data_IF_734711578193
#
_entry.id   IF_734711578193
#
_cell.length_a   1.000
_cell.length_b   1.000
_cell.length_c   1.000
_cell.angle_alpha   90.00
_cell.angle_beta   90.00
_cell.angle_gamma   90.00
#
_symmetry.space_group_name_H-M   'P 1'
#
loop_
_entity.id
_entity.type
_entity.pdbx_description
1 polymer ?
#
# COMPACT_ATOMS: atom_id res chain seq x y z
N UNK A 1 -25.37 -30.82 -19.95
CA UNK A 1 -25.13 -30.89 -18.74
C UNK A 1 -23.56 -30.70 -19.06
N UNK A 2 -22.95 -29.84 -19.74
CA UNK A 2 -21.40 -29.67 -19.74
C UNK A 2 -21.22 -28.03 -20.44
N UNK A 3 -21.17 -26.90 -19.39
CA UNK A 3 -21.01 -25.77 -19.44
C UNK A 3 -20.97 -24.64 -18.68
N UNK A 4 -20.91 -24.77 -17.54
CA UNK A 4 -20.27 -24.23 -16.15
C UNK A 4 -19.23 -23.77 -15.81
N UNK A 5 -18.05 -24.50 -16.74
CA UNK A 5 -16.86 -24.62 -15.92
C UNK A 5 -15.73 -23.75 -16.50
N UNK A 6 -16.13 -23.28 -18.09
CA UNK A 6 -15.06 -22.26 -18.76
C UNK A 6 -15.22 -21.07 -18.48
N UNK A 7 -15.99 -20.41 -18.11
CA UNK A 7 -16.38 -19.42 -17.29
C UNK A 7 -15.43 -18.91 -16.43
N UNK A 8 -15.38 -19.37 -15.71
CA UNK A 8 -14.42 -19.15 -13.98
C UNK A 8 -13.30 -19.28 -14.14
N UNK A 9 -12.30 -19.86 -14.75
CA UNK A 9 -11.22 -19.92 -15.67
C UNK A 9 -10.50 -18.27 -16.51
N UNK A 10 -11.13 -17.76 -17.06
CA UNK A 10 -11.12 -16.71 -17.65
C UNK A 10 -10.82 -15.46 -16.91
N UNK A 11 -11.70 -15.24 -15.62
CA UNK A 11 -12.33 -14.37 -14.81
C UNK A 11 -10.61 -14.05 -13.86
N UNK A 12 -9.95 -14.80 -13.59
CA UNK A 12 -9.34 -15.33 -12.70
C UNK A 12 -7.82 -14.73 -13.44
N UNK A 13 -7.76 -15.30 -14.52
CA UNK A 13 -6.39 -14.55 -15.42
C UNK A 13 -6.53 -13.27 -15.67
N UNK A 14 -7.80 -12.09 -15.99
CA UNK A 14 -7.92 -11.08 -16.37
C UNK A 14 -7.34 -10.23 -15.20
N UNK A 15 -8.01 -10.33 -14.06
CA UNK A 15 -7.44 -9.95 -12.77
C UNK A 15 -6.13 -9.91 -12.53
N UNK A 16 -5.59 -11.12 -12.77
CA UNK A 16 -4.03 -11.12 -12.66
C UNK A 16 -3.24 -10.19 -13.36
N UNK A 17 -3.44 -10.31 -14.68
CA UNK A 17 -2.90 -9.75 -15.45
C UNK A 17 -3.37 -8.20 -15.18
N UNK A 18 -4.38 -7.04 -15.04
CA UNK A 18 -4.41 -6.19 -14.34
C UNK A 18 -3.60 -5.58 -13.17
N UNK A 19 -3.29 -6.51 -12.12
CA UNK A 19 -2.66 -6.53 -11.06
C UNK A 19 -1.26 -6.29 -12.13
N UNK A 20 -0.76 -7.35 -12.66
CA UNK A 20 0.64 -7.12 -12.64
C UNK A 20 1.06 -5.85 -13.57
N UNK A 21 0.14 -5.29 -14.59
CA UNK A 21 0.09 -3.95 -15.66
C UNK A 21 0.03 -2.47 -14.64
N UNK A 22 -0.84 -2.92 -13.96
CA UNK A 22 -1.17 -1.64 -12.53
C UNK A 22 -0.05 -1.78 -11.81
N UNK A 23 0.54 -2.57 -11.15
CA UNK A 23 1.96 -2.86 -10.62
C UNK A 23 2.88 -2.39 -11.12
N UNK A 24 3.35 -2.97 -12.29
CA UNK A 24 4.34 -2.72 -13.06
C UNK A 24 4.61 -0.85 -13.92
N UNK A 25 3.63 -0.67 -13.94
CA UNK A 25 2.96 0.97 -14.34
C UNK A 25 3.46 2.11 -13.12
N UNK A 26 2.80 1.66 -12.33
CA UNK A 26 3.01 2.13 -11.08
C UNK A 26 4.51 2.15 -10.09
N UNK A 27 5.36 1.13 -10.48
CA UNK A 27 6.69 1.30 -10.18
C UNK A 27 7.38 1.47 -10.95
N UNK A 28 6.99 1.60 -12.44
CA UNK A 28 7.85 2.18 -13.57
C UNK A 28 7.59 3.91 -12.95
N UNK A 29 6.44 4.57 -12.67
CA UNK A 29 6.72 6.10 -12.50
C UNK A 29 7.32 6.26 -11.09
N UNK A 30 6.76 5.42 -10.22
CA UNK A 30 7.74 5.77 -9.02
C UNK A 30 8.97 5.79 -9.48
N UNK A 31 10.14 4.43 -9.72
CA UNK A 31 11.31 4.67 -10.01
C UNK A 31 11.64 5.59 -10.62
N UNK A 32 11.15 5.85 -12.10
CA UNK A 32 11.31 6.80 -13.03
C UNK A 32 11.38 8.08 -12.02
N UNK A 33 10.63 8.73 -11.48
CA UNK A 33 10.67 10.21 -10.73
C UNK A 33 11.76 9.93 -9.67
N UNK A 34 12.16 8.35 -9.23
CA UNK A 34 13.52 8.42 -8.32
C UNK A 34 14.88 8.49 -8.50
N UNK A 35 14.87 7.84 -10.28
CA UNK A 35 16.49 7.86 -11.10
C UNK A 35 15.82 9.51 -11.55
N UNK A 36 15.09 10.06 -11.83
CA UNK A 36 15.18 11.86 -12.61
C UNK A 36 15.64 12.18 -10.86
N UNK A 37 14.80 12.55 -9.66
CA UNK A 37 15.38 13.06 -8.41
C UNK A 37 16.70 12.65 -8.62
N UNK A 38 17.37 11.29 -8.52
CA UNK A 38 18.78 10.87 -8.59
C UNK A 38 19.77 11.56 -9.57
N UNK A 39 19.25 11.98 -10.84
CA UNK A 39 19.91 12.51 -11.51
C UNK A 39 20.72 11.80 -12.82
N UNK A 40 19.74 10.54 -13.09
CA UNK A 40 19.92 10.28 -13.89
C UNK A 40 20.26 8.09 -13.72
N UNK A 41 20.39 7.43 -14.66
CA UNK A 41 20.06 5.81 -14.47
C UNK A 41 21.11 5.05 -13.98
N UNK A 42 22.59 5.49 -14.33
CA UNK A 42 23.48 5.02 -14.38
C UNK A 42 23.96 5.09 -12.21
N UNK A 43 23.65 6.38 -11.99
CA UNK A 43 24.11 6.80 -11.37
C UNK A 43 22.89 6.29 -10.03
N UNK A 44 21.86 6.67 -10.54
CA UNK A 44 21.04 5.62 -9.31
C UNK A 44 20.99 4.12 -9.06
N UNK A 45 21.40 3.57 -10.13
CA UNK A 45 21.55 2.08 -9.88
C UNK A 45 23.15 1.73 -9.52
N UNK A 46 24.25 3.04 -9.48
CA UNK A 46 25.45 2.40 -8.64
C UNK A 46 25.08 2.31 -7.21
N UNK A 47 23.89 2.26 -6.41
CA UNK A 47 24.37 1.58 -4.95
C UNK A 47 23.30 0.58 -4.65
N UNK A 48 24.10 -0.53 -4.21
CA UNK A 48 23.03 -1.67 -4.24
C UNK A 48 21.91 -1.85 -3.13
N UNK A 49 21.60 -0.72 -2.49
CA UNK A 49 20.60 -0.38 -1.75
C UNK A 49 18.95 -0.12 -2.50
N UNK A 50 19.66 0.73 -3.81
CA UNK A 50 18.49 1.13 -4.92
C UNK A 50 18.00 -0.03 -5.46
N UNK A 51 19.06 -1.17 -5.90
CA UNK A 51 18.91 -2.07 -6.89
C UNK A 51 18.03 -3.11 -6.24
N UNK A 52 18.21 -3.28 -4.67
CA UNK A 52 17.75 -4.08 -3.63
C UNK A 52 15.73 -3.93 -3.69
N UNK A 53 15.54 -2.55 -3.85
CA UNK A 53 14.08 -1.19 -3.33
C UNK A 53 13.50 -2.11 -4.77
N UNK A 54 14.18 -1.91 -6.15
CA UNK A 54 13.91 -2.54 -7.48
C UNK A 54 13.44 -4.08 -6.81
N UNK A 55 14.09 -5.03 -6.83
CA UNK A 55 13.91 -6.07 -6.88
C UNK A 55 12.93 -6.83 -5.98
N UNK A 56 12.86 -6.05 -4.55
CA UNK A 56 11.84 -5.96 -3.54
C UNK A 56 10.33 -5.92 -4.42
N UNK A 57 10.31 -4.50 -4.60
CA UNK A 57 8.88 -3.85 -5.46
C UNK A 57 8.80 -4.64 -6.67
N UNK A 58 9.71 -5.04 -7.48
CA UNK A 58 8.97 -6.64 -8.54
C UNK A 58 8.47 -7.81 -8.34
N UNK A 59 9.42 -8.06 -6.76
CA UNK A 59 9.09 -9.52 -6.67
C UNK A 59 8.05 -9.64 -5.76
N UNK A 60 7.36 -8.24 -4.97
CA UNK A 60 5.74 -8.44 -4.42
C UNK A 60 4.69 -8.18 -5.24
N UNK A 61 5.00 -7.17 -6.55
CA UNK A 61 3.73 -7.12 -7.68
C UNK A 61 3.92 -8.60 -8.25
N UNK A 62 4.97 -9.70 -8.26
CA UNK A 62 4.36 -10.72 -8.75
C UNK A 62 3.92 -11.64 -8.05
N UNK A 63 4.01 -11.66 -6.51
CA UNK A 63 3.47 -12.25 -5.68
C UNK A 63 2.26 -11.59 -5.39
N UNK A 64 1.81 -10.43 -5.64
CA UNK A 64 0.41 -10.13 -5.45
C UNK A 64 -0.70 -10.79 -6.67
N UNK A 65 0.37 -10.86 -7.67
CA UNK A 65 -0.75 -11.77 -9.33
C UNK A 65 -1.65 -13.18 -8.64
N UNK A 66 -0.72 -13.40 -7.39
CA UNK A 66 -1.30 -14.48 -6.61
C UNK A 66 -2.63 -14.48 -5.99
N UNK A 67 -3.07 -13.30 -5.60
CA UNK A 67 -3.78 -13.01 -4.25
C UNK A 67 -5.10 -12.78 -4.72
N UNK A 68 -5.99 -13.19 -6.10
CA UNK A 68 -6.90 -13.41 -6.39
C UNK A 68 -8.03 -12.26 -6.18
N UNK A 69 -7.52 -11.47 -5.30
CA UNK A 69 -8.20 -9.58 -5.41
C UNK A 69 -9.12 -9.41 -6.27
N UNK A 70 -10.16 -8.73 -6.40
CA UNK A 70 -10.69 -8.15 -7.12
C UNK A 70 -10.55 -6.65 -7.83
N UNK A 71 -9.35 -5.94 -7.01
CA UNK A 71 -8.88 -4.85 -7.53
C UNK A 71 -9.39 -3.47 -6.79
N UNK A 72 -10.19 -2.58 -7.51
CA UNK A 72 -10.54 -1.54 -7.81
C UNK A 72 -12.77 -1.81 -7.73
N UNK A 73 -13.16 -2.86 -7.23
CA UNK A 73 -14.34 -2.60 -7.17
C UNK A 73 -14.95 -1.87 -6.76
N UNK A 74 -15.91 -1.27 -7.23
CA UNK A 74 -17.35 -0.28 -6.43
C UNK A 74 -18.01 -0.95 -5.65
N UNK A 75 -18.31 -2.81 -5.15
CA UNK A 75 -19.47 -2.96 -4.43
C UNK A 75 -20.65 -2.76 -4.54
N UNK A 76 -21.32 -3.52 -3.76
CA UNK A 76 -22.78 -3.04 -3.71
C UNK A 76 -23.36 -1.25 -3.00
N UNK A 77 -22.02 -1.23 -1.69
CA UNK A 77 -22.23 0.63 -1.57
C UNK A 77 -20.84 1.16 -1.67
N UNK A 78 -20.51 2.25 -2.30
CA UNK A 78 -19.38 2.89 -2.58
C UNK A 78 -19.63 4.45 -1.70
N UNK A 79 -18.48 4.66 -0.68
CA UNK A 79 -18.37 6.12 -0.66
C UNK A 79 -17.57 7.01 -1.74
N UNK A 80 -18.34 8.05 -2.04
CA UNK A 80 -17.41 8.63 -3.29
C UNK A 80 -16.86 9.86 -2.91
N UNK A 81 -17.54 10.30 -1.89
CA UNK A 81 -17.02 11.32 -1.10
C UNK A 81 -15.11 11.31 -1.00
N UNK A 82 -14.58 10.32 -0.87
CA UNK A 82 -13.49 10.06 -0.28
C UNK A 82 -12.10 9.67 -1.42
N UNK A 83 -13.04 10.09 -2.97
CA UNK A 83 -11.98 10.03 -4.29
C UNK A 83 -10.87 10.72 -4.22
N UNK A 84 -11.00 12.00 -3.56
CA UNK A 84 -10.11 12.81 -3.27
C UNK A 84 -8.52 12.31 -2.55
N UNK A 85 -8.73 11.47 -1.84
CA UNK A 85 -8.26 10.79 -1.01
C UNK A 85 -7.21 9.76 -1.92
N UNK A 86 -7.58 8.98 -3.02
CA UNK A 86 -6.91 8.30 -3.91
C UNK A 86 -5.71 9.07 -4.63
N UNK A 87 -6.14 10.49 -4.93
CA UNK A 87 -5.12 11.41 -5.77
C UNK A 87 -4.37 11.92 -4.64
N UNK A 88 -4.65 11.98 -3.53
CA UNK A 88 -3.91 12.18 -2.61
C UNK A 88 -2.28 11.58 -1.95
N UNK A 89 -2.96 10.30 -1.93
CA UNK A 89 -2.03 9.24 -1.92
C UNK A 89 -0.94 9.22 -3.07
N UNK A 90 -1.38 8.81 -4.27
CA UNK A 90 -0.91 8.97 -5.56
C UNK A 90 0.23 10.49 -5.52
N UNK A 91 0.14 11.55 -5.61
CA UNK A 91 0.61 12.95 -5.69
C UNK A 91 1.37 12.99 -4.30
N UNK A 92 1.21 12.53 -2.70
CA UNK A 92 2.04 12.21 -1.72
C UNK A 92 3.44 11.21 -2.39
N UNK A 93 2.64 9.85 -2.98
CA UNK A 93 3.56 9.02 -3.26
C UNK A 93 4.78 9.55 -4.14
N UNK A 94 4.44 10.35 -5.09
CA UNK A 94 5.21 10.46 -6.63
C UNK A 94 5.96 12.04 -5.77
N UNK A 95 5.63 12.62 -5.00
CA UNK A 95 6.44 14.03 -4.09
C UNK A 95 7.73 13.05 -3.57
N UNK A 96 7.18 11.80 -2.59
CA UNK A 96 7.87 11.12 -1.98
C UNK A 96 9.35 10.57 -2.85
N UNK A 97 8.56 9.94 -3.99
CA UNK A 97 9.59 8.91 -4.37
C UNK A 97 10.62 9.90 -5.09
N UNK A 98 10.67 11.17 -6.01
CA UNK A 98 11.27 12.64 -6.45
C UNK A 98 11.78 13.41 -5.45
N UNK A 99 11.55 13.52 -4.46
CA UNK A 99 12.07 14.06 -3.40
C UNK A 99 13.45 13.67 -2.69
N UNK A 100 12.52 12.98 -1.83
CA UNK A 100 13.56 11.41 -1.36
C UNK A 100 14.75 11.27 -2.10
N UNK A 101 14.85 10.92 -3.42
CA UNK A 101 16.13 10.70 -4.52
C UNK A 101 16.90 12.00 -4.42
N UNK A 102 16.31 12.92 -4.70
CA UNK A 102 16.74 14.06 -5.10
C UNK A 102 17.48 14.96 -3.96
N UNK A 103 17.05 15.13 -2.49
CA UNK A 103 17.59 15.29 -1.57
C UNK A 103 18.85 14.47 -0.46
N UNK A 104 18.60 12.95 -1.11
CA UNK A 104 19.52 12.81 -0.97
C UNK A 104 21.16 12.60 -1.81
N UNK A 105 20.82 13.20 -3.14
CA UNK A 105 21.98 13.49 -4.18
C UNK A 105 22.07 14.49 -3.86
N UNK A 106 21.57 15.41 -3.34
CA UNK A 106 22.22 16.69 -3.05
C UNK A 106 22.92 17.12 -1.92
N UNK A 107 22.93 15.78 -0.59
CA UNK A 107 22.99 15.71 0.47
C UNK A 107 22.26 17.04 1.56
N UNK A 108 20.83 17.35 1.15
CA UNK A 108 19.94 18.20 1.92
C UNK A 108 19.12 17.12 3.00
N UNK A 109 19.10 17.58 4.34
CA UNK A 109 18.22 16.93 5.23
C UNK A 109 18.82 15.43 5.12
N UNK A 110 19.84 14.66 5.35
CA UNK A 110 20.19 13.89 5.23
C UNK A 110 20.84 13.10 6.78
N UNK A 111 19.90 11.45 6.59
CA UNK A 111 20.60 10.61 7.45
C UNK A 111 21.45 10.12 7.84
N UNK A 112 22.15 9.71 8.31
CA UNK A 112 23.34 8.89 8.77
C UNK A 112 24.22 8.02 7.42
N UNK A 113 24.26 6.58 7.50
CA UNK A 113 24.88 6.02 6.36
C UNK A 113 24.43 5.21 6.03
N UNK A 114 25.01 4.15 5.11
CA UNK A 114 24.74 3.25 4.74
C UNK A 114 23.81 2.03 5.14
N UNK A 115 23.90 2.26 6.73
CA UNK A 115 23.13 1.30 7.44
C UNK A 115 21.69 1.59 7.86
N UNK A 116 21.50 2.83 7.92
CA UNK A 116 20.25 3.93 7.44
C UNK A 116 19.47 3.75 6.24
N UNK A 117 19.90 3.64 4.81
CA UNK A 117 19.56 2.80 3.72
C UNK A 117 19.24 1.21 3.91
N UNK A 118 20.01 0.93 4.47
CA UNK A 118 19.23 -0.79 4.03
C UNK A 118 18.43 -1.28 5.06
N UNK A 119 18.53 -0.42 6.24
CA UNK A 119 17.23 -0.19 7.35
C UNK A 119 15.68 0.37 6.55
N UNK A 120 16.44 1.21 5.80
CA UNK A 120 14.83 1.79 5.15
C UNK A 120 14.53 0.76 3.90
N UNK A 121 15.24 -0.19 3.12
CA UNK A 121 14.94 -1.33 2.16
C UNK A 121 14.13 -2.04 2.55
N UNK A 122 14.68 -2.59 4.03
CA UNK A 122 14.34 -3.36 5.31
C UNK A 122 13.15 -3.19 5.48
N UNK A 123 12.42 -1.85 5.93
CA UNK A 123 11.19 -1.60 6.43
C UNK A 123 10.26 -1.13 5.32
N UNK A 124 10.87 -0.94 3.95
CA UNK A 124 10.22 -0.70 2.43
C UNK A 124 9.95 -2.20 2.21
N UNK A 125 10.74 -3.67 3.05
CA UNK A 125 10.06 -4.91 2.20
C UNK A 125 9.09 -4.83 3.08
N UNK A 126 9.35 -4.75 4.70
CA UNK A 126 8.12 -5.27 5.29
C UNK A 126 7.16 -4.66 5.57
N UNK A 127 6.70 -3.06 4.87
CA UNK A 127 5.79 -2.67 4.85
C UNK A 127 5.02 -3.01 3.60
N UNK A 128 5.81 -3.25 2.73
CA UNK A 128 4.78 -3.76 1.18
C UNK A 128 4.30 -5.24 1.76
N UNK A 129 4.97 -5.74 2.28
CA UNK A 129 4.59 -7.56 2.41
C UNK A 129 3.18 -6.97 3.72
N UNK A 130 3.25 -6.23 4.79
CA UNK A 130 2.18 -6.18 5.47
C UNK A 130 0.90 -5.34 5.03
N UNK A 131 1.27 -4.69 3.58
CA UNK A 131 0.29 -4.32 3.03
C UNK A 131 -0.51 -5.06 1.78
N UNK A 132 0.37 -5.91 1.42
CA UNK A 132 -0.77 -7.41 0.58
C UNK A 132 -1.25 -8.35 1.52
N UNK A 133 -0.64 -8.73 2.87
CA UNK A 133 -1.74 -9.68 4.01
C UNK A 133 -3.37 -9.35 3.54
N UNK A 134 -3.80 -8.37 3.62
CA UNK A 134 -5.00 -8.58 3.72
C UNK A 134 -5.04 -8.59 1.97
N UNK A 135 -4.69 -8.20 1.02
CA UNK A 135 -5.21 -8.78 -0.31
C UNK A 135 -5.63 -10.53 -0.23
N UNK A 136 -4.74 -11.12 0.36
CA UNK A 136 -4.45 -12.66 0.27
C UNK A 136 -5.87 -12.74 1.41
N UNK A 137 -5.71 -12.04 2.79
CA UNK A 137 -6.85 -12.65 3.29
C UNK A 137 -8.34 -12.52 2.59
N UNK A 138 -8.67 -11.21 2.59
CA UNK A 138 -9.85 -10.67 1.71
C UNK A 138 -10.16 -11.24 0.56
N UNK A 139 -8.98 -11.53 -0.20
CA UNK A 139 -9.23 -12.03 -1.74
C UNK A 139 -10.13 -10.96 -2.56
N UNK A 140 -11.55 -12.08 -3.34
CA UNK A 140 -12.56 -11.06 -3.60
C UNK A 140 -13.25 -10.06 -2.87
N UNK A 141 -13.02 -10.46 -1.32
CA UNK A 141 -13.81 -9.20 -0.95
C UNK A 141 -12.77 -7.93 -0.63
N UNK A 142 -11.66 -8.12 -1.24
CA UNK A 142 -10.78 -6.88 -1.21
C UNK A 142 -10.84 -6.21 -2.10
N UNK A 143 -10.74 -4.34 -1.74
CA UNK A 143 -11.33 -3.22 -2.68
C UNK A 143 -10.62 -2.36 -2.51
N UNK A 144 -10.18 -1.31 -3.45
CA UNK A 144 -9.21 -0.62 -3.06
C UNK A 144 -10.46 0.97 -2.83
N UNK A 145 -11.45 0.78 -3.11
CA UNK A 145 -12.67 1.66 -3.03
C UNK A 145 -13.26 1.47 -1.62
N UNK A 146 -13.91 2.07 -0.68
CA UNK A 146 -14.65 2.46 0.16
C UNK A 146 -15.75 1.58 -0.23
N UNK A 147 -16.24 0.35 0.17
CA UNK A 147 -17.28 -0.53 -0.64
C UNK A 147 -17.36 -1.96 0.31
N UNK A 148 -18.57 -2.37 0.90
CA UNK A 148 -19.04 -3.57 1.07
C UNK A 148 -19.45 -4.34 0.08
N UNK A 149 -18.55 -5.96 -0.05
CA UNK A 149 -18.85 -6.53 -1.02
C UNK A 149 -20.07 -7.49 -0.85
N UNK A 150 -20.56 -8.55 -1.81
CA UNK A 150 -21.75 -8.91 -1.62
C UNK A 150 -21.48 -10.00 -0.01
N UNK A 151 -21.96 -10.53 0.67
CA UNK A 151 -21.97 -11.49 1.80
C UNK A 151 -20.81 -11.11 2.67
N UNK A 152 -20.20 -10.03 2.56
CA UNK A 152 -18.58 -9.32 3.28
C UNK A 152 -19.45 -9.95 4.62
N UNK A 153 -18.14 -10.40 5.55
CA UNK A 153 -18.02 -11.25 6.70
C UNK A 153 -16.96 -10.12 7.09
N UNK A 154 -16.94 -9.96 8.83
CA UNK A 154 -16.28 -9.07 9.32
C UNK A 154 -15.05 -10.08 9.74
N UNK A 155 -13.72 -9.76 9.05
CA UNK A 155 -12.68 -10.37 9.25
C UNK A 155 -11.64 -10.10 10.67
N UNK A 156 -11.69 -10.76 11.57
CA UNK A 156 -11.06 -10.34 12.92
C UNK A 156 -9.60 -11.05 13.41
N UNK A 157 -9.13 -12.18 12.64
CA UNK A 157 -8.41 -12.92 12.78
C UNK A 157 -7.24 -12.75 12.44
N UNK A 158 -6.13 -13.14 12.83
CA UNK A 158 -4.17 -12.86 12.35
C UNK A 158 -4.11 -11.14 12.39
N UNK A 159 -3.71 -11.17 11.32
CA UNK A 159 -3.28 -8.91 11.60
C UNK A 159 -4.86 -8.45 12.24
N UNK A 160 -5.96 -8.47 11.84
CA UNK A 160 -7.09 -8.24 11.90
C UNK A 160 -7.41 -8.20 13.57
N UNK A 161 -7.01 -9.36 14.00
CA UNK A 161 -6.89 -9.55 15.85
C UNK A 161 -5.98 -8.60 16.60
N UNK A 162 -4.68 -7.50 15.58
CA UNK A 162 -4.63 -6.13 16.21
C UNK A 162 -4.73 -5.30 15.83
N UNK A 163 -4.59 -5.06 14.84
CA UNK A 163 -4.88 -3.78 13.64
C UNK A 163 -5.99 -3.59 12.83
N UNK A 164 -6.80 -3.26 13.08
CA UNK A 164 -7.95 -3.09 11.67
C UNK A 164 -7.35 -2.68 10.43
N UNK A 165 -6.48 -1.66 10.57
CA UNK A 165 -5.95 -1.05 9.56
C UNK A 165 -4.57 -1.76 8.50
N UNK A 166 -4.52 -3.26 8.50
CA UNK A 166 -3.07 -3.12 8.28
C UNK A 166 -2.26 -2.92 7.03
N UNK A 167 -3.45 -2.93 6.09
CA UNK A 167 -2.75 -1.89 4.68
C UNK A 167 -2.37 -0.90 4.55
N UNK A 168 -3.13 0.03 5.72
CA UNK A 168 -2.94 1.73 5.98
C UNK A 168 -1.16 1.52 6.48
N UNK A 169 -1.50 0.55 7.17
CA UNK A 169 -0.27 0.46 8.38
C UNK A 169 1.36 0.34 7.13
N UNK A 170 1.13 -0.95 6.43
CA UNK A 170 1.94 -1.40 5.50
C UNK A 170 2.11 -0.13 4.56
N UNK A 171 0.84 0.83 4.19
CA UNK A 171 1.26 1.81 3.07
C UNK A 171 2.45 3.07 3.72
N UNK A 172 2.41 3.44 5.28
CA UNK A 172 3.24 3.98 5.62
C UNK A 172 4.29 3.50 6.02
N UNK A 173 4.60 2.21 6.67
CA UNK A 173 5.43 1.53 6.77
C UNK A 173 6.71 1.44 5.52
N UNK A 174 5.94 0.99 4.24
CA UNK A 174 6.73 1.18 3.27
C UNK A 174 7.37 2.52 2.92
N UNK A 175 6.26 3.27 2.90
CA UNK A 175 6.50 5.11 2.29
C UNK A 175 8.21 5.18 3.45
N UNK A 176 8.21 5.42 4.54
CA UNK A 176 8.94 5.48 5.25
C UNK A 176 10.29 4.91 5.49
N UNK A 177 10.41 3.37 4.79
CA UNK A 177 11.29 3.06 4.34
C UNK A 177 12.19 3.17 3.13
N UNK A 178 10.75 3.75 2.10
CA UNK A 178 11.53 4.51 0.92
C UNK A 178 12.52 5.34 1.30
N UNK A 179 11.77 6.61 2.28
CA UNK A 179 12.03 7.83 2.25
C UNK A 179 13.73 7.51 3.04
N UNK A 180 13.75 6.48 3.93
CA UNK A 180 15.30 6.16 4.49
C UNK A 180 16.12 5.70 3.69
N UNK A 181 15.81 4.43 2.64
CA UNK A 181 16.53 4.11 1.35
C UNK A 181 17.14 4.93 1.13
N UNK A 182 16.89 6.27 0.97
CA UNK A 182 17.35 7.72 0.70
C UNK A 182 18.05 8.55 1.30
N UNK A 183 17.89 8.12 2.68
CA UNK A 183 18.26 9.13 3.64
C UNK A 183 17.91 10.40 3.79
N UNK A 184 16.31 10.15 3.30
CA UNK A 184 16.09 11.70 3.68
C UNK A 184 14.72 12.00 4.47
N UNK A 185 15.07 12.75 4.92
CA UNK A 185 14.23 13.58 6.35
C UNK A 185 13.21 14.19 5.44
N UNK A 186 13.47 15.02 4.62
CA UNK A 186 12.23 15.35 3.35
C UNK A 186 11.11 14.36 2.82
N UNK A 187 11.84 13.22 2.44
CA UNK A 187 11.07 11.99 2.06
C UNK A 187 10.20 11.57 3.73
N UNK A 188 10.76 11.55 4.79
CA UNK A 188 10.48 11.23 6.06
C UNK A 188 8.77 12.14 6.26
N UNK A 189 9.34 13.31 6.28
CA UNK A 189 7.75 14.34 6.28
C UNK A 189 6.84 14.23 5.59
N UNK A 190 7.38 13.85 4.11
CA UNK A 190 6.32 13.97 3.32
C UNK A 190 5.15 12.31 3.38
N UNK A 191 6.22 11.53 3.71
CA UNK A 191 5.99 9.73 4.47
C UNK A 191 4.59 9.91 5.26
N UNK A 192 5.17 11.07 5.75
CA UNK A 192 4.14 11.43 7.32
C UNK A 192 2.85 12.47 7.14
N UNK A 193 2.66 12.91 5.51
CA UNK A 193 1.76 13.75 4.70
C UNK A 193 0.38 12.65 4.86
N UNK A 194 0.62 10.94 4.66
CA UNK A 194 -0.06 10.00 4.04
C UNK A 194 -1.24 10.27 5.38
N UNK A 195 -0.42 10.59 6.49
CA UNK A 195 -1.48 10.39 7.54
C UNK A 195 -2.85 11.07 7.91
N UNK A 196 -2.92 12.28 6.72
CA UNK A 196 -3.67 13.20 6.64
C UNK A 196 -5.54 12.42 5.97
N UNK A 197 -4.82 11.94 4.58
CA UNK A 197 -5.67 11.38 3.83
C UNK A 197 -6.21 9.74 4.44
N UNK A 198 -5.00 9.13 4.98
CA UNK A 198 -5.04 7.89 6.16
C UNK A 198 -6.37 8.30 6.51
N UNK A 199 -6.58 8.83 7.74
CA UNK A 199 -7.33 9.34 8.66
C UNK A 199 -8.82 9.21 8.16
N UNK A 200 -8.50 10.14 7.04
CA UNK A 200 -9.80 10.71 6.37
C UNK A 200 -10.75 9.17 5.67
N UNK A 201 -9.96 7.87 5.15
CA UNK A 201 -10.25 7.33 4.43
C UNK A 201 -10.53 5.81 5.61
N UNK A 202 -9.83 5.52 6.34
CA UNK A 202 -10.24 5.07 7.37
C UNK A 202 -11.49 5.18 8.13
N UNK A 203 -11.97 6.62 8.87
CA UNK A 203 -12.95 7.00 9.15
C UNK A 203 -14.30 6.93 8.51
N UNK A 204 -14.34 6.84 7.15
CA UNK A 204 -15.08 6.37 6.14
C UNK A 204 -15.34 5.00 5.41
N UNK A 205 -14.19 4.25 5.97
CA UNK A 205 -14.41 2.16 5.98
C UNK A 205 -15.08 1.97 7.05
N UNK A 206 -14.67 3.06 8.12
CA UNK A 206 -15.19 2.36 9.72
C UNK A 206 -16.63 2.98 9.75
N UNK A 207 -17.31 4.06 9.41
CA UNK A 207 -18.74 4.41 9.47
C UNK A 207 -19.27 3.38 8.56
N UNK A 208 -19.00 2.96 6.83
CA UNK A 208 -19.43 1.93 6.46
C UNK A 208 -19.41 0.90 7.24
N UNK A 209 -18.82 0.22 7.88
CA UNK A 209 -18.13 -1.04 8.62
C UNK A 209 -19.78 -0.94 9.64
N UNK A 210 -19.27 0.00 10.59
CA UNK A 210 -20.55 0.59 11.48
C UNK A 210 -21.95 0.21 11.01
N UNK A 211 -22.23 0.86 10.19
CA UNK A 211 -23.86 0.66 9.61
C UNK A 211 -23.96 -0.52 9.16
N UNK A 212 -22.86 -1.47 8.90
CA UNK A 212 -23.35 -3.18 8.08
C UNK A 212 -23.22 -3.50 9.46
N UNK A 213 -22.26 -3.73 10.39
CA UNK A 213 -22.26 -4.89 11.39
C UNK A 213 -23.03 -4.34 12.52
N UNK A 214 -23.32 -2.83 13.02
CA UNK A 214 -23.70 -2.58 14.34
C UNK A 214 -22.98 -3.22 15.34
N UNK A 215 -23.65 -3.88 16.29
CA UNK A 215 -22.70 -3.56 17.57
C UNK A 215 -21.45 -5.10 17.63
N UNK A 216 -21.25 -5.57 16.32
CA UNK A 216 -20.20 -6.99 16.32
C UNK A 216 -19.05 -6.29 15.72
N UNK A 217 -19.71 -4.61 14.82
CA UNK A 217 -18.18 -3.94 14.61
C UNK A 217 -17.60 -3.14 16.03
N UNK A 218 -18.54 -2.80 16.77
CA UNK A 218 -18.22 -1.89 18.08
C UNK A 218 -16.99 -2.77 19.20
N UNK A 219 -17.77 -3.91 19.25
CA UNK A 219 -16.83 -5.17 19.39
C UNK A 219 -15.55 -5.24 19.39
N UNK A 220 -15.74 -5.59 17.95
CA UNK A 220 -14.54 -5.57 17.58
C UNK A 220 -13.75 -4.31 17.49
N UNK A 221 -13.72 -3.41 17.52
CA UNK A 221 -13.21 -1.95 18.16
C UNK A 221 -12.74 -1.59 19.16
N UNK A 222 -13.54 -2.56 19.82
CA UNK A 222 -13.05 -2.21 21.63
C UNK A 222 -12.05 -3.32 22.06
N UNK A 223 -11.09 -3.93 20.94
CA UNK A 223 -10.12 -5.02 21.04
C UNK A 223 -9.13 -5.11 20.50
N UNK A 224 -9.15 -3.75 19.50
CA UNK A 224 -7.94 -3.85 17.76
C UNK A 224 -7.93 -2.45 18.06
N UNK A 225 -6.56 -2.13 17.64
CA UNK A 225 -6.09 -1.44 17.48
C UNK A 225 -6.37 -0.45 15.97
N UNK A 226 -6.75 0.85 15.52
CA UNK A 226 -6.98 1.43 14.38
C UNK A 226 -5.68 1.30 13.37
N UNK A 227 -4.62 1.84 13.75
CA UNK A 227 -3.56 1.69 12.91
C UNK A 227 -1.93 1.46 12.97
N UNK A 228 -1.72 1.65 14.72
CA UNK A 228 -0.57 1.99 15.73
C UNK A 228 -0.66 1.27 16.59
N UNK A 229 -0.77 0.17 16.90
CA UNK A 229 -0.62 -0.51 18.09
C UNK A 229 0.00 0.38 19.35
N UNK A 230 -1.19 0.62 20.69
CA UNK A 230 -1.11 1.46 21.73
C UNK A 230 -0.67 2.99 21.33
N UNK A 231 -0.68 3.52 20.11
CA UNK A 231 -1.18 5.22 19.99
C UNK A 231 -2.52 5.25 18.99
N UNK A 232 -2.86 4.53 17.99
CA UNK A 232 -3.95 5.14 17.40
C UNK A 232 -4.83 4.01 16.88
#
# INVERSE_FOLDING_TARGET
MSDTATTSKGGGARTAIVILITGLVTAAIQFGLGIWGWGGWAAFFAHPARQALLWVTLFLILVAMFSGSSGLSSGQKEDKDDRWVLVAFVVIAFLGAYLSAFTDRIGFLVLGGDAVRWFGVALCAAGSALRLIPVFVLKSRFSGLVAIQAGHKLETRGVYGLVRNPSYLGMLVSALGWALAFRSIVGVLISLLLLVPMVARIRSEERLLRAHFGKEYDEYCARTWRLVPWIY
#
